data_IF_475276643847
#
_entry.id   IF_475276643847
#
_cell.length_a   1.000
_cell.length_b   1.000
_cell.length_c   1.000
_cell.angle_alpha   90.00
_cell.angle_beta   90.00
_cell.angle_gamma   90.00
#
_symmetry.space_group_name_H-M   'P 1'
#
loop_
_entity.id
_entity.type
_entity.pdbx_description
1 polymer ?
#
# COMPACT_ATOMS: atom_id res chain seq x y z
N UNK A 1 -8.81 11.29 5.42
CA UNK A 1 -10.12 11.51 4.21
C UNK A 1 -11.43 11.40 5.13
N UNK A 2 -12.06 12.41 4.41
CA UNK A 2 -11.59 13.13 3.20
C UNK A 2 -10.67 14.38 3.25
N UNK A 3 -10.23 14.65 4.37
CA UNK A 3 -9.49 15.86 4.69
C UNK A 3 -7.82 15.60 4.22
N UNK A 4 -6.82 16.34 4.18
CA UNK A 4 -5.50 16.09 4.27
C UNK A 4 -5.24 15.32 5.30
N UNK A 5 -3.69 14.36 4.93
CA UNK A 5 -3.40 13.75 6.08
C UNK A 5 -2.48 14.51 6.86
N UNK A 6 -1.78 14.01 7.84
CA UNK A 6 -1.01 14.96 8.54
C UNK A 6 0.34 14.64 8.17
N UNK A 7 0.83 15.76 8.55
CA UNK A 7 2.51 15.79 8.36
C UNK A 7 3.42 14.59 9.05
N UNK A 8 4.65 14.11 8.43
CA UNK A 8 5.86 13.30 9.10
C UNK A 8 4.68 11.97 9.68
N UNK A 9 3.93 11.55 8.74
CA UNK A 9 3.40 10.50 9.76
C UNK A 9 4.43 9.30 9.51
N UNK A 10 4.52 8.23 10.23
CA UNK A 10 5.22 6.85 9.89
C UNK A 10 4.21 6.00 10.40
N UNK A 11 3.67 5.10 9.54
CA UNK A 11 2.69 4.09 9.72
C UNK A 11 2.59 2.66 8.94
N UNK A 12 2.33 1.61 9.32
CA UNK A 12 2.19 0.36 8.84
C UNK A 12 1.23 -0.46 9.10
N UNK A 13 0.43 -1.30 8.46
CA UNK A 13 -0.27 -1.99 8.03
C UNK A 13 -0.11 -3.38 7.87
N UNK A 14 0.00 -4.41 9.18
CA UNK A 14 0.24 -5.93 8.11
C UNK A 14 -1.58 -6.81 8.07
N UNK A 15 -1.58 -6.82 6.75
CA UNK A 15 -3.16 -7.81 6.41
C UNK A 15 -2.53 -9.02 6.19
N UNK A 16 -3.29 -10.10 6.97
CA UNK A 16 -2.87 -11.52 7.10
C UNK A 16 -4.51 -12.03 6.64
N UNK A 17 -4.34 -13.07 5.61
CA UNK A 17 -5.78 -13.78 5.54
C UNK A 17 -5.39 -15.69 5.80
N UNK A 18 -6.38 -15.88 5.70
CA UNK A 18 -5.84 -17.39 5.73
C UNK A 18 -5.27 -17.95 4.79
N UNK A 19 -3.80 -19.01 4.82
CA UNK A 19 -3.03 -19.54 3.97
C UNK A 19 -4.02 -20.49 3.08
N UNK A 20 -3.75 -20.29 1.44
CA UNK A 20 -4.47 -20.42 0.06
C UNK A 20 -4.85 -19.65 -0.41
N UNK A 21 -5.07 -18.53 0.35
CA UNK A 21 -5.90 -17.06 -0.17
C UNK A 21 -4.49 -15.79 -0.71
N UNK A 22 -4.80 -14.50 -1.51
CA UNK A 22 -4.72 -14.31 -1.82
C UNK A 22 -5.11 -12.54 -1.64
N UNK A 23 -4.48 -11.72 -1.38
CA UNK A 23 -5.07 -10.14 -0.86
C UNK A 23 -5.10 -9.59 -2.03
N UNK A 24 -6.70 -8.49 -2.70
CA UNK A 24 -6.18 -7.55 -3.79
C UNK A 24 -6.70 -6.42 -3.28
N UNK A 25 -5.90 -5.35 -3.02
CA UNK A 25 -5.94 -3.93 -2.68
C UNK A 25 -6.83 -3.26 -4.58
N UNK A 26 -7.69 -2.47 -3.80
CA UNK A 26 -8.76 -1.58 -4.60
C UNK A 26 -8.67 -0.28 -3.96
N UNK A 27 -7.94 0.53 -5.57
CA UNK A 27 -7.84 2.02 -5.26
C UNK A 27 -8.70 2.53 -5.90
N UNK A 28 -9.94 3.43 -5.31
CA UNK A 28 -10.45 4.13 -5.96
C UNK A 28 -9.90 5.89 -6.16
N UNK A 29 -9.16 5.87 -5.20
CA UNK A 29 -8.85 7.29 -5.36
C UNK A 29 -7.40 7.28 -5.04
N UNK A 30 -6.23 7.74 -5.50
CA UNK A 30 -4.79 8.02 -4.69
C UNK A 30 -4.07 9.44 -5.40
N UNK A 31 -3.83 10.32 -4.27
CA UNK A 31 -3.73 11.63 -4.50
C UNK A 31 -2.49 11.95 -2.59
N UNK A 32 -1.07 11.69 -3.23
CA UNK A 32 -0.52 12.14 -2.36
C UNK A 32 0.94 13.17 -2.67
N UNK A 33 1.42 13.84 -1.73
CA UNK A 33 2.31 14.85 -2.45
C UNK A 33 3.80 13.83 -2.83
N UNK A 34 3.65 14.14 -3.99
CA UNK A 34 4.42 13.52 -5.52
C UNK A 34 6.10 13.70 -4.91
N UNK A 35 6.65 12.52 -4.42
CA UNK A 35 8.11 12.50 -3.96
C UNK A 35 8.44 12.74 -2.91
N UNK A 36 7.80 13.13 -2.34
CA UNK A 36 7.83 13.49 -0.90
C UNK A 36 7.43 12.26 0.24
N UNK A 37 5.91 11.52 -0.24
CA UNK A 37 5.36 10.67 0.80
C UNK A 37 5.06 9.60 -0.27
N UNK A 38 5.26 8.47 0.23
CA UNK A 38 4.88 7.26 -0.43
C UNK A 38 3.91 6.00 0.69
N UNK A 39 3.22 5.59 -0.62
CA UNK A 39 3.11 4.22 0.36
C UNK A 39 3.47 3.16 -0.91
N UNK A 40 4.46 2.57 -0.26
CA UNK A 40 4.90 1.15 -0.38
C UNK A 40 4.30 -0.39 0.04
N UNK A 41 4.15 -1.22 -0.50
CA UNK A 41 3.21 -2.39 -0.45
C UNK A 41 3.96 -3.72 -0.65
N UNK A 42 4.17 -4.61 -0.15
CA UNK A 42 5.19 -5.38 0.12
C UNK A 42 4.29 -6.51 -0.12
N UNK A 43 4.62 -7.61 -0.77
CA UNK A 43 3.86 -9.54 -1.35
C UNK A 43 4.57 -10.40 0.20
N UNK A 44 4.06 -9.65 1.16
CA UNK A 44 4.60 -10.77 2.41
C UNK A 44 4.74 -9.74 3.66
N UNK A 45 4.93 -10.48 4.70
CA UNK A 45 4.73 -9.72 6.03
C UNK A 45 5.87 -8.80 6.57
N UNK A 46 6.49 -8.17 5.67
CA UNK A 46 7.68 -6.94 6.19
C UNK A 46 8.10 -6.77 4.77
N UNK A 47 9.40 -5.46 5.37
CA UNK A 47 9.46 -4.73 4.35
C UNK A 47 11.01 -5.61 3.49
N UNK A 48 11.73 -6.64 3.79
CA UNK A 48 12.25 -7.24 2.65
C UNK A 48 11.06 -8.35 2.12
N UNK A 49 10.35 -8.77 2.27
CA UNK A 49 9.45 -9.05 1.18
C UNK A 49 9.34 -8.12 -0.23
N UNK A 50 8.66 -9.08 -0.99
CA UNK A 50 9.01 -8.57 -2.65
C UNK A 50 8.32 -7.28 -2.51
N UNK A 51 8.21 -6.13 -3.46
CA UNK A 51 7.92 -4.62 -3.38
C UNK A 51 6.73 -5.12 -4.58
N UNK A 52 5.32 -4.85 -4.45
CA UNK A 52 4.63 -5.08 -5.44
C UNK A 52 4.27 -3.84 -6.00
N UNK A 53 4.26 -2.31 -5.13
CA UNK A 53 4.40 -1.03 -5.71
C UNK A 53 4.83 0.00 -4.74
N UNK A 54 5.19 1.25 -5.21
CA UNK A 54 5.70 2.43 -4.52
C UNK A 54 5.31 3.46 -4.99
N UNK A 55 3.98 3.74 -4.56
CA UNK A 55 3.11 4.77 -4.83
C UNK A 55 3.61 6.12 -4.38
N UNK A 56 3.46 7.09 -5.26
CA UNK A 56 3.13 8.74 -4.51
C UNK A 56 3.01 9.90 -5.35
N UNK A 57 2.39 10.77 -5.52
CA UNK A 57 1.56 12.06 -6.29
C UNK A 57 0.42 11.08 -6.37
N UNK A 58 -0.27 11.61 -7.88
CA UNK A 58 -1.70 11.83 -7.85
C UNK A 58 -1.11 10.04 -8.93
N UNK A 59 -2.03 9.52 -9.11
CA UNK A 59 -1.98 8.09 -9.97
C UNK A 59 -3.44 7.93 -11.17
N UNK A 60 -3.43 7.28 -12.07
CA UNK A 60 -4.65 7.09 -12.34
C UNK A 60 -5.65 6.19 -11.94
N UNK A 61 -6.38 6.35 -11.23
CA UNK A 61 -7.51 5.27 -11.10
C UNK A 61 -8.85 5.27 -11.28
N UNK A 62 -9.70 3.96 -11.32
CA UNK A 62 -9.58 2.76 -10.04
C UNK A 62 -8.30 1.72 -10.88
N UNK A 63 -7.59 1.39 -9.16
CA UNK A 63 -6.43 0.19 -10.52
C UNK A 63 -6.41 -0.71 -9.04
N UNK A 64 -5.68 -2.17 -9.25
CA UNK A 64 -5.64 -3.04 -8.05
C UNK A 64 -4.09 -3.60 -8.43
N UNK A 65 -4.45 -4.17 -7.06
CA UNK A 65 -2.73 -4.42 -6.64
C UNK A 65 -3.12 -5.81 -5.89
N UNK A 66 -2.54 -6.84 -6.28
CA UNK A 66 -2.69 -8.24 -6.00
C UNK A 66 -1.53 -9.08 -5.20
N UNK A 67 -1.58 -9.82 -3.98
CA UNK A 67 -0.61 -10.53 -3.69
C UNK A 67 -0.63 -12.14 -4.34
N UNK A 68 0.82 -12.48 -4.31
CA UNK A 68 0.83 -13.65 -4.26
C UNK A 68 0.16 -14.62 -3.20
N UNK A 69 0.64 -14.17 -2.23
CA UNK A 69 0.06 -14.80 -1.04
C UNK A 69 -0.85 -14.40 0.21
N UNK A 70 -0.86 -14.83 1.26
CA UNK A 70 -1.73 -14.84 2.23
C UNK A 70 -1.34 -13.40 3.35
N UNK A 71 -0.33 -13.13 3.05
CA UNK A 71 0.25 -12.14 3.81
C UNK A 71 0.56 -10.41 3.15
N UNK A 72 0.50 -9.28 3.40
CA UNK A 72 0.18 -8.18 2.68
C UNK A 72 0.90 -7.11 4.48
N UNK A 73 2.05 -6.43 3.63
CA UNK A 73 2.75 -5.00 4.46
C UNK A 73 2.23 -3.87 3.70
N UNK A 74 1.34 -3.19 3.82
CA UNK A 74 1.51 -1.34 3.72
C UNK A 74 2.24 -0.76 4.46
N UNK A 75 3.03 0.32 4.25
CA UNK A 75 4.01 0.97 4.80
C UNK A 75 3.62 2.50 4.09
N UNK A 76 3.49 3.53 5.23
CA UNK A 76 3.72 5.00 5.06
C UNK A 76 4.53 5.59 5.28
N UNK A 77 5.35 6.91 4.39
CA UNK A 77 6.52 7.18 4.63
C UNK A 77 6.20 8.92 4.02
#
# INVERSE_FOLDING_TARGET
YPEHYPNLQMCSWLINVEKGYNITLHFELFETEKEFDFLEIFDGPNIYSQSLSTLSGYIETPFNLTTSGHQLLIRWT
#
